data_IF_768796819602
#
_entry.id   IF_768796819602
#
_cell.length_a   1.000
_cell.length_b   1.000
_cell.length_c   1.000
_cell.angle_alpha   90.00
_cell.angle_beta   90.00
_cell.angle_gamma   90.00
#
_symmetry.space_group_name_H-M   'P 1'
#
loop_
_entity.id
_entity.type
_entity.pdbx_description
1 polymer ?
#
# COMPACT_ATOMS: atom_id res chain seq x y z
N UNK A 1 -9.33 -6.27 16.97
CA UNK A 1 -8.13 -6.07 15.71
C UNK A 1 -6.80 -5.96 15.95
N UNK A 2 -6.08 -7.60 15.76
CA UNK A 2 -5.03 -7.30 16.61
C UNK A 2 -3.83 -6.61 15.54
N UNK A 3 -3.05 -5.98 16.33
CA UNK A 3 -2.64 -4.28 15.64
C UNK A 3 -0.75 -5.01 15.08
N UNK A 4 -1.03 -5.15 13.95
CA UNK A 4 -0.14 -5.78 12.77
C UNK A 4 1.15 -4.91 13.95
N UNK A 5 2.36 -5.94 13.41
CA UNK A 5 3.20 -5.72 14.86
C UNK A 5 4.10 -4.62 13.29
N UNK A 6 4.72 -2.94 13.59
CA UNK A 6 5.18 -2.01 12.82
C UNK A 6 6.32 -3.14 12.13
N UNK A 7 6.29 -3.08 10.75
CA UNK A 7 7.20 -3.60 9.56
C UNK A 7 8.72 -3.31 9.94
N UNK A 8 9.57 -3.91 10.77
CA UNK A 8 10.73 -3.58 11.38
C UNK A 8 11.45 -3.06 9.85
N UNK A 9 12.18 -2.60 9.84
CA UNK A 9 13.52 -2.70 8.32
C UNK A 9 14.90 -3.62 9.41
N UNK A 10 15.25 -4.29 8.26
CA UNK A 10 16.28 -4.78 8.98
C UNK A 10 17.64 -3.74 8.34
N UNK A 11 18.26 -2.95 9.02
CA UNK A 11 19.46 -2.15 8.77
C UNK A 11 21.05 -3.40 8.86
N UNK A 12 21.20 -3.76 9.73
CA UNK A 12 22.54 -4.61 9.85
C UNK A 12 21.76 -5.80 10.71
N UNK A 13 23.01 -7.00 10.96
CA UNK A 13 22.56 -7.67 11.40
C UNK A 13 24.20 -8.36 11.55
N UNK A 14 24.16 -9.82 13.09
CA UNK A 14 25.61 -10.15 12.92
C UNK A 14 24.92 -11.54 13.75
N UNK A 15 25.89 -12.21 13.88
CA UNK A 15 25.78 -13.22 14.26
C UNK A 15 27.08 -13.32 15.28
N UNK A 16 27.16 -13.15 16.76
CA UNK A 16 28.09 -13.18 17.60
C UNK A 16 28.20 -14.59 18.66
N UNK A 17 28.90 -15.39 18.26
CA UNK A 17 29.57 -16.83 19.19
C UNK A 17 30.04 -15.68 20.20
N UNK A 18 29.68 -16.08 21.65
CA UNK A 18 30.22 -15.88 22.85
C UNK A 18 30.67 -16.98 23.57
N UNK A 19 31.95 -17.02 23.52
CA UNK A 19 32.54 -18.36 24.78
C UNK A 19 32.67 -17.84 26.10
N UNK A 20 32.72 -18.66 27.04
CA UNK A 20 32.53 -18.42 28.37
C UNK A 20 31.57 -17.00 29.47
N UNK A 21 31.91 -16.67 29.86
CA UNK A 21 31.33 -15.67 30.72
C UNK A 21 32.21 -14.56 30.71
N UNK A 22 31.82 -13.84 29.50
CA UNK A 22 31.95 -12.54 28.78
C UNK A 22 30.84 -11.86 28.61
N UNK A 23 31.08 -10.45 29.02
CA UNK A 23 29.96 -9.55 28.97
C UNK A 23 30.67 -8.49 27.52
N UNK A 24 30.52 -8.98 26.20
CA UNK A 24 31.09 -7.74 25.44
C UNK A 24 30.03 -6.90 25.22
N UNK A 25 30.84 -5.57 24.97
CA UNK A 25 30.37 -4.48 24.36
C UNK A 25 30.08 -4.51 22.90
N UNK A 26 29.09 -4.26 22.27
CA UNK A 26 28.94 -4.27 20.88
C UNK A 26 28.58 -3.19 20.26
N UNK A 27 29.59 -2.24 19.23
CA UNK A 27 29.39 -1.10 18.98
C UNK A 27 28.92 -1.08 17.07
N UNK A 28 27.95 -1.19 16.64
CA UNK A 28 27.22 -1.32 15.54
C UNK A 28 27.36 0.13 14.63
N UNK A 29 28.05 0.21 13.71
CA UNK A 29 27.81 1.86 13.31
C UNK A 29 26.44 1.40 11.76
N UNK A 30 25.68 2.42 11.35
CA UNK A 30 24.52 2.23 10.24
C UNK A 30 24.96 3.39 9.26
N UNK A 31 24.97 3.24 7.93
CA UNK A 31 24.93 4.20 6.45
C UNK A 31 23.84 5.18 6.49
N UNK A 32 23.41 5.97 6.84
CA UNK A 32 22.34 6.83 6.41
C UNK A 32 21.81 6.89 4.88
N UNK A 33 23.18 7.14 4.41
CA UNK A 33 23.39 7.09 2.64
C UNK A 33 22.54 6.09 2.32
N UNK A 34 22.60 4.39 2.79
CA UNK A 34 21.73 3.03 1.89
C UNK A 34 20.12 3.26 2.54
N UNK A 35 19.94 3.84 3.48
CA UNK A 35 18.60 3.22 4.12
C UNK A 35 17.75 4.45 5.06
N UNK A 36 16.69 4.68 4.51
CA UNK A 36 16.14 6.27 4.95
C UNK A 36 15.81 5.54 6.39
N UNK A 37 17.22 6.09 7.30
CA UNK A 37 16.83 5.93 9.11
C UNK A 37 16.54 6.91 9.76
N UNK A 38 15.39 6.93 10.44
CA UNK A 38 15.04 7.58 11.40
C UNK A 38 15.18 7.29 12.23
N UNK A 39 17.05 7.97 13.02
CA UNK A 39 18.04 8.34 14.01
C UNK A 39 16.82 7.83 14.97
N UNK A 40 15.56 8.18 15.23
CA UNK A 40 14.91 8.52 16.76
C UNK A 40 14.75 7.08 17.07
N UNK A 41 14.56 6.31 16.44
CA UNK A 41 13.76 5.06 16.75
C UNK A 41 14.91 3.60 15.97
N UNK A 42 16.10 3.82 15.86
CA UNK A 42 16.78 2.52 16.03
C UNK A 42 17.58 1.81 17.24
N UNK A 43 16.77 0.97 17.11
CA UNK A 43 16.93 -0.09 18.53
C UNK A 43 17.74 -1.67 18.27
N UNK A 44 18.78 -2.04 19.62
CA UNK A 44 18.90 -3.52 19.09
C UNK A 44 17.93 -4.31 18.92
N UNK A 45 17.94 -5.38 18.85
CA UNK A 45 17.50 -6.52 18.65
C UNK A 45 18.34 -7.94 18.74
N UNK A 46 17.35 -8.82 19.69
CA UNK A 46 18.03 -10.45 19.42
C UNK A 46 16.73 -11.48 18.91
N UNK A 47 17.37 -12.50 18.43
CA UNK A 47 16.63 -13.36 17.83
C UNK A 47 16.24 -14.49 18.57
N UNK A 48 15.34 -14.33 19.69
CA UNK A 48 15.02 -15.51 20.58
C UNK A 48 13.47 -15.83 20.12
N UNK A 49 13.36 -17.58 20.60
CA UNK A 49 12.15 -18.46 20.58
C UNK A 49 11.50 -17.90 19.08
N UNK A 50 12.14 -17.80 17.81
CA UNK A 50 11.77 -17.77 16.70
C UNK A 50 10.53 -15.78 16.93
N UNK A 51 11.12 -15.26 17.48
CA UNK A 51 10.77 -13.85 17.75
C UNK A 51 12.17 -12.95 17.87
N UNK A 52 12.08 -11.72 17.44
CA UNK A 52 12.76 -10.65 17.00
C UNK A 52 12.53 -9.94 18.97
N UNK A 53 13.26 -9.94 19.83
CA UNK A 53 13.12 -9.11 20.91
C UNK A 53 14.24 -8.11 21.33
N UNK A 54 13.19 -6.30 21.78
CA UNK A 54 14.61 -5.46 21.87
C UNK A 54 15.31 -6.07 23.22
N UNK A 55 16.77 -5.13 23.12
CA UNK A 55 17.43 -5.24 23.81
C UNK A 55 17.84 -4.38 24.97
N UNK A 56 17.10 -3.90 26.18
CA UNK A 56 17.42 -2.42 27.14
C UNK A 56 18.83 -2.36 27.02
N UNK A 57 19.06 -0.88 27.37
CA UNK A 57 19.98 -0.42 28.01
C UNK A 57 21.53 -0.47 26.57
N UNK A 58 20.65 0.46 25.34
CA UNK A 58 21.58 0.96 24.56
C UNK A 58 22.50 2.89 24.62
N UNK A 59 23.53 2.56 23.97
CA UNK A 59 23.69 4.47 23.62
C UNK A 59 23.60 3.94 22.20
N UNK A 60 22.81 5.41 21.75
CA UNK A 60 23.09 5.67 20.55
C UNK A 60 23.70 6.96 20.10
N UNK A 61 24.56 7.27 19.42
CA UNK A 61 25.36 8.33 19.09
C UNK A 61 25.00 8.97 17.60
N UNK A 62 24.61 9.77 17.54
CA UNK A 62 24.16 10.33 16.01
C UNK A 62 25.69 11.48 15.24
N UNK A 63 26.58 11.37 16.40
CA UNK A 63 28.12 11.96 15.97
C UNK A 63 28.77 10.70 15.01
N UNK A 64 28.48 9.67 15.63
CA UNK A 64 29.42 8.19 14.77
C UNK A 64 28.93 7.37 14.35
N UNK A 65 27.23 7.66 14.00
CA UNK A 65 26.03 6.66 13.38
C UNK A 65 25.87 5.40 14.22
N UNK A 66 26.28 5.18 15.45
CA UNK A 66 26.86 3.44 15.95
C UNK A 66 25.24 3.27 16.78
N UNK A 67 24.92 2.64 17.25
CA UNK A 67 24.57 2.08 18.69
C UNK A 67 25.14 0.97 19.14
N UNK A 68 25.48 1.33 20.54
CA UNK A 68 26.61 0.56 21.35
C UNK A 68 25.39 -0.25 22.23
N UNK A 69 25.48 -1.60 22.90
CA UNK A 69 25.00 -2.52 23.35
C UNK A 69 25.88 -3.50 24.15
N UNK A 70 25.26 -4.10 25.61
CA UNK A 70 26.07 -5.14 25.97
C UNK A 70 25.26 -6.53 25.75
N UNK A 71 25.70 -7.42 25.56
CA UNK A 71 25.02 -9.03 25.53
C UNK A 71 25.72 -9.89 26.62
N UNK A 72 25.06 -10.51 27.34
CA UNK A 72 25.01 -11.53 28.37
C UNK A 72 24.94 -12.89 28.05
N UNK A 73 24.69 -13.14 26.72
CA UNK A 73 24.17 -14.53 26.77
C UNK A 73 24.39 -14.64 24.91
N UNK A 74 24.78 -16.08 24.92
CA UNK A 74 24.93 -16.37 23.37
C UNK A 74 23.90 -16.45 22.54
N UNK A 75 23.16 -15.35 22.32
CA UNK A 75 21.82 -16.00 21.87
C UNK A 75 21.99 -15.29 20.11
N UNK A 76 22.26 -15.94 19.21
CA UNK A 76 22.27 -15.56 17.79
C UNK A 76 20.73 -15.42 17.24
N UNK A 77 20.63 -14.34 15.98
CA UNK A 77 21.76 -13.17 15.56
C UNK A 77 20.87 -12.28 16.42
N UNK A 78 21.86 -10.91 16.38
CA UNK A 78 21.50 -9.86 16.57
C UNK A 78 21.04 -8.82 15.54
N UNK A 79 20.23 -7.75 15.77
CA UNK A 79 20.20 -6.90 14.89
C UNK A 79 19.49 -5.44 15.55
N UNK A 80 20.18 -4.57 14.24
CA UNK A 80 19.26 -3.27 14.28
C UNK A 80 18.26 -3.00 13.58
N UNK A 81 17.52 -2.98 14.06
CA UNK A 81 16.44 -2.32 13.44
C UNK A 81 15.84 -0.70 13.65
N UNK A 82 14.89 -0.16 12.81
CA UNK A 82 14.55 1.10 12.87
C UNK A 82 13.05 1.03 12.66
N UNK A 83 12.34 1.83 12.91
CA UNK A 83 10.87 2.05 12.87
C UNK A 83 10.83 3.22 11.46
N UNK A 84 11.90 3.11 10.95
CA UNK A 84 12.09 4.89 9.66
C UNK A 84 11.35 3.81 8.03
N UNK A 85 9.99 4.50 8.86
CA UNK A 85 8.79 4.30 7.91
C UNK A 85 7.78 3.07 8.34
N UNK A 86 8.04 2.64 9.52
CA UNK A 86 6.98 1.68 10.02
C UNK A 86 6.07 2.43 9.88
N UNK A 87 5.43 3.27 9.24
CA UNK A 87 3.80 3.50 8.53
C UNK A 87 3.17 2.27 7.71
N UNK A 88 2.61 1.74 8.63
CA UNK A 88 2.03 0.69 7.93
C UNK A 88 2.16 0.05 6.95
N UNK A 89 3.07 -0.61 6.63
CA UNK A 89 2.81 -0.25 4.99
C UNK A 89 1.49 -0.73 4.06
N UNK A 90 1.01 0.14 3.35
CA UNK A 90 0.11 -0.09 2.48
C UNK A 90 0.06 -0.74 1.45
N UNK A 91 0.81 -2.02 1.18
CA UNK A 91 1.38 -2.86 0.71
C UNK A 91 0.28 -4.04 0.81
N UNK A 92 0.09 -4.42 1.73
CA UNK A 92 -1.13 -5.64 2.40
C UNK A 92 -2.27 -5.42 3.18
N UNK A 93 -2.68 -3.88 2.87
CA UNK A 93 -3.69 -3.00 3.71
C UNK A 93 -5.12 -2.86 2.79
N UNK A 94 -5.70 -3.98 2.74
CA UNK A 94 -7.26 -2.84 2.16
C UNK A 94 -8.44 -2.01 3.31
N UNK A 95 -8.61 -1.02 2.21
CA UNK A 95 -8.33 -0.29 2.61
C UNK A 95 -10.01 0.45 2.37
N UNK A 96 -10.18 -0.45 1.14
CA UNK A 96 -11.83 -0.18 0.60
C UNK A 96 -13.07 -0.26 1.90
N UNK A 97 -13.58 0.70 1.58
CA UNK A 97 -14.79 0.67 2.94
C UNK A 97 -16.12 0.23 2.48
N UNK A 98 -16.03 -0.18 0.97
CA UNK A 98 -17.36 -0.75 0.32
C UNK A 98 -18.59 -0.18 -0.16
N UNK A 99 -17.62 1.64 0.15
CA UNK A 99 -18.70 2.59 -0.37
C UNK A 99 -18.12 3.54 -1.58
N UNK A 100 -18.87 2.76 -2.74
CA UNK A 100 -18.59 3.74 -4.07
C UNK A 100 -18.43 5.29 -4.16
N UNK A 101 -19.35 5.86 -3.12
CA UNK A 101 -18.88 7.29 -3.15
C UNK A 101 -17.31 7.92 -2.26
N UNK A 102 -16.64 6.89 -1.54
CA UNK A 102 -15.82 7.23 -0.91
C UNK A 102 -14.32 7.21 -1.78
N UNK A 103 -13.49 8.05 -2.25
CA UNK A 103 -11.82 7.56 -2.63
C UNK A 103 -11.61 6.62 -1.42
N UNK A 104 -10.67 5.90 -1.38
CA UNK A 104 -10.22 4.89 -0.45
C UNK A 104 -8.62 4.89 -0.94
N UNK A 105 -7.95 5.00 0.29
CA UNK A 105 -6.31 4.71 0.17
C UNK A 105 -5.69 4.80 1.66
N UNK A 106 -4.59 4.47 1.46
CA UNK A 106 -3.28 4.80 2.56
C UNK A 106 -2.70 5.67 2.67
N UNK A 107 -2.82 6.34 3.80
CA UNK A 107 -1.62 7.36 3.79
C UNK A 107 -0.89 6.93 5.26
N UNK A 108 0.13 6.95 4.72
CA UNK A 108 1.07 6.44 6.19
C UNK A 108 0.61 5.60 7.17
N UNK A 109 0.68 4.58 6.51
CA UNK A 109 -0.24 2.91 7.03
C UNK A 109 -1.37 3.10 7.86
N UNK A 110 -2.29 4.13 7.68
CA UNK A 110 -3.78 4.37 8.23
C UNK A 110 -4.93 4.42 6.64
N UNK A 111 -5.86 3.36 6.77
CA UNK A 111 -6.78 3.85 5.79
C UNK A 111 -7.33 5.19 6.02
N UNK A 112 -7.50 6.02 4.94
CA UNK A 112 -7.85 7.01 4.90
C UNK A 112 -9.44 7.18 3.97
N UNK A 113 -9.96 7.72 4.26
CA UNK A 113 -11.50 7.78 2.91
C UNK A 113 -11.37 9.16 3.10
N UNK A 114 -11.85 9.78 1.76
CA UNK A 114 -12.41 10.99 1.31
C UNK A 114 -13.56 11.10 0.27
N UNK A 115 -14.26 11.57 0.63
CA UNK A 115 -15.88 12.11 -0.25
C UNK A 115 -14.95 12.14 -1.65
N UNK A 116 -15.71 11.42 -2.74
CA UNK A 116 -15.66 11.99 -4.24
C UNK A 116 -16.44 13.12 -4.63
N UNK A 117 -15.77 13.54 -5.70
CA UNK A 117 -17.22 14.76 -6.07
C UNK A 117 -18.52 14.33 -6.50
N UNK A 118 -19.39 15.60 -5.91
CA UNK A 118 -20.86 15.22 -6.17
C UNK A 118 -20.89 15.12 -7.29
N UNK A 119 -22.03 14.89 -7.86
CA UNK A 119 -22.47 13.31 -9.14
C UNK A 119 -21.95 12.57 -9.91
N UNK A 120 -20.65 11.92 -9.45
CA UNK A 120 -20.29 10.89 -9.84
C UNK A 120 -21.52 10.15 -9.55
N UNK A 121 -21.55 8.75 -11.26
CA UNK A 121 -22.44 7.78 -10.72
C UNK A 121 -21.91 6.75 -9.77
N UNK A 122 -23.01 6.51 -9.47
CA UNK A 122 -23.16 4.61 -8.05
C UNK A 122 -24.38 3.71 -8.65
N UNK A 123 -24.26 3.09 -7.69
CA UNK A 123 -24.76 1.60 -8.41
C UNK A 123 -26.08 2.02 -7.84
N UNK A 124 -26.66 2.79 -6.97
CA UNK A 124 -28.10 3.25 -6.77
C UNK A 124 -28.42 4.78 -7.20
N UNK A 125 -27.75 5.58 -7.56
CA UNK A 125 -28.13 6.99 -7.96
C UNK A 125 -26.34 7.85 -8.35
N UNK A 126 -26.55 8.73 -7.63
CA UNK A 126 -25.06 9.54 -8.14
C UNK A 126 -24.53 10.32 -6.35
N UNK A 127 -23.04 10.46 -6.33
CA UNK A 127 -22.78 10.68 -5.22
C UNK A 127 -23.12 12.31 -4.89
N UNK A 128 -23.17 11.98 -3.23
CA UNK A 128 -23.56 13.51 -2.80
C UNK A 128 -23.19 13.29 -1.27
N UNK A 129 -22.25 14.56 -1.16
CA UNK A 129 -21.37 14.30 0.54
C UNK A 129 -20.49 13.10 0.39
N UNK A 130 -19.96 12.27 -0.01
CA UNK A 130 -19.64 10.84 -0.15
C UNK A 130 -20.59 9.83 0.42
N UNK A 131 -22.23 10.05 -0.21
CA UNK A 131 -23.32 9.31 -0.12
C UNK A 131 -23.56 8.91 -1.13
N UNK A 132 -23.92 7.70 -1.55
CA UNK A 132 -24.32 7.58 -3.12
C UNK A 132 -26.18 7.53 -2.75
N UNK A 133 -26.53 8.35 -3.39
CA UNK A 133 -28.00 8.95 -3.42
C UNK A 133 -28.40 8.49 -4.18
N UNK A 134 -29.70 8.10 -4.05
CA UNK A 134 -30.93 7.38 -5.36
C UNK A 134 -31.25 8.87 -6.52
N UNK A 135 -30.70 8.97 -7.40
CA UNK A 135 -31.14 9.84 -8.39
C UNK A 135 -32.94 9.14 -8.51
N UNK A 136 -33.25 10.45 -8.05
CA UNK A 136 -35.07 10.81 -8.13
C UNK A 136 -35.52 10.03 -9.53
N UNK A 137 -35.80 8.83 -9.63
CA UNK A 137 -35.96 8.27 -11.25
C UNK A 137 -36.51 9.44 -11.46
N UNK A 138 -36.37 10.20 -12.86
CA UNK A 138 -37.45 10.87 -13.65
C UNK A 138 -38.37 10.13 -14.00
N UNK A 139 -39.24 10.36 -13.43
CA UNK A 139 -40.58 9.83 -13.72
C UNK A 139 -40.43 9.13 -15.61
N UNK A 140 -40.70 8.12 -15.36
CA UNK A 140 -40.53 7.53 -16.99
C UNK A 140 -41.39 8.57 -17.70
N UNK A 141 -40.48 9.22 -18.87
CA UNK A 141 -40.97 9.66 -19.59
C UNK A 141 -42.64 9.48 -20.55
N UNK A 142 -43.84 9.82 -19.46
CA UNK A 142 -44.63 9.01 -19.90
C UNK A 142 -44.81 9.94 -20.81
N UNK A 143 -45.48 9.56 -21.92
CA UNK A 143 -45.90 9.73 -22.81
C UNK A 143 -47.69 10.28 -22.24
N UNK A 144 -48.18 11.78 -22.84
CA UNK A 144 -49.13 12.68 -21.53
C UNK A 144 -50.20 11.47 -21.55
N UNK A 145 -50.57 11.39 -19.94
CA UNK A 145 -52.20 10.73 -19.85
C UNK A 145 -52.23 11.29 -18.88
N UNK A 146 -52.69 12.70 -18.90
CA UNK A 146 -54.21 12.76 -17.51
C UNK A 146 -54.13 12.48 -16.37
N UNK A 147 -53.72 12.91 -15.45
CA UNK A 147 -54.72 13.27 -14.35
C UNK A 147 -55.58 12.46 -13.52
N UNK A 148 -55.72 11.86 -12.28
CA UNK A 148 -56.60 11.87 -11.29
C UNK A 148 -55.67 11.96 -9.97
N UNK A 149 -56.20 12.89 -8.81
CA UNK A 149 -56.02 12.06 -7.31
C UNK A 149 -56.00 10.94 -6.99
N UNK A 150 -55.24 10.93 -6.02
CA UNK A 150 -55.85 10.91 -4.34
C UNK A 150 -54.87 10.08 -3.30
N UNK A 151 -54.28 10.40 -2.41
CA UNK A 151 -54.15 9.91 -1.07
C UNK A 151 -52.86 8.92 -0.40
N UNK A 152 -52.25 9.24 0.21
CA UNK A 152 -51.24 9.10 1.53
C UNK A 152 -51.94 8.67 2.55
N UNK A 153 -51.05 7.88 3.97
CA UNK A 153 -49.72 7.45 3.75
C UNK A 153 -49.86 5.93 4.46
N UNK A 154 -48.46 5.43 4.45
CA UNK A 154 -48.15 4.51 5.58
C UNK A 154 -46.75 4.64 5.91
N UNK A 155 -46.72 4.36 7.24
CA UNK A 155 -45.50 4.86 8.34
C UNK A 155 -44.73 3.19 8.54
N UNK A 156 -43.75 2.96 8.07
CA UNK A 156 -42.78 1.75 8.64
C UNK A 156 -41.15 1.55 8.90
N UNK A 157 -41.00 2.16 9.86
CA UNK A 157 -39.24 2.15 10.51
C UNK A 157 -38.53 0.68 10.49
N UNK A 158 -37.29 1.44 10.12
CA UNK A 158 -36.51 -0.63 10.28
C UNK A 158 -35.17 0.05 10.75
N UNK A 159 -34.67 -0.29 11.62
CA UNK A 159 -33.31 -0.34 12.46
C UNK A 159 -32.49 -0.24 11.54
N UNK A 160 -31.66 0.36 11.88
CA UNK A 160 -29.96 0.74 11.64
C UNK A 160 -28.98 0.10 12.57
N UNK A 161 -28.25 -0.87 11.86
CA UNK A 161 -27.19 -1.51 12.77
C UNK A 161 -26.12 -0.76 13.11
N UNK A 162 -25.63 -0.80 14.56
CA UNK A 162 -24.24 0.10 15.06
C UNK A 162 -23.14 0.18 13.67
N UNK A 163 -22.32 1.72 13.55
CA UNK A 163 -21.71 2.22 12.90
C UNK A 163 -20.28 1.50 13.92
N UNK A 164 -19.58 0.61 12.86
CA UNK A 164 -17.94 0.38 13.70
C UNK A 164 -17.20 1.98 13.68
N UNK A 165 -16.79 2.07 14.44
CA UNK A 165 -16.18 3.75 14.86
C UNK A 165 -14.90 3.70 14.06
N UNK A 166 -15.28 4.13 12.50
CA UNK A 166 -13.88 4.55 12.05
C UNK A 166 -14.15 5.82 11.90
N UNK A 167 -12.64 6.92 12.53
CA UNK A 167 -12.48 7.74 12.47
C UNK A 167 -13.07 8.29 11.51
N UNK A 168 -14.16 9.52 11.37
CA UNK A 168 -14.41 10.19 10.59
C UNK A 168 -13.17 11.42 10.71
N UNK A 169 -12.54 11.73 9.99
CA UNK A 169 -11.22 12.60 9.74
C UNK A 169 -12.89 13.81 9.51
N UNK A 170 -12.78 14.19 10.87
CA UNK A 170 -12.82 15.86 11.06
C UNK A 170 -12.03 17.07 10.28
N UNK A 171 -12.20 17.06 8.99
CA UNK A 171 -11.79 17.96 8.33
C UNK A 171 -11.20 19.12 9.47
N UNK A 172 -10.04 19.78 9.95
CA UNK A 172 -9.86 20.19 10.83
C UNK A 172 -9.73 21.33 9.66
N UNK A 173 -10.49 22.29 9.81
CA UNK A 173 -9.88 23.52 8.70
C UNK A 173 -8.78 24.01 8.55
N UNK A 174 -7.80 23.91 7.45
CA UNK A 174 -6.43 23.62 6.95
C UNK A 174 -5.73 25.10 7.15
N UNK A 175 -6.31 26.07 8.43
CA UNK A 175 -5.91 27.36 8.28
C UNK A 175 -6.78 27.84 7.42
N UNK A 176 -7.90 27.59 7.08
CA UNK A 176 -8.53 28.21 5.82
C UNK A 176 -8.30 28.21 4.49
N UNK A 177 -7.15 27.14 4.12
CA UNK A 177 -6.49 26.92 2.85
C UNK A 177 -7.85 25.23 2.42
N UNK A 178 -7.95 25.49 1.39
CA UNK A 178 -8.81 24.44 0.11
C UNK A 178 -8.17 23.58 -0.14
N UNK A 179 -7.91 22.36 0.34
CA UNK A 179 -7.28 21.84 -0.28
C UNK A 179 -7.58 20.38 -1.07
N UNK A 180 -9.12 21.06 -1.70
CA UNK A 180 -9.37 20.11 -2.95
C UNK A 180 -8.75 20.64 -4.05
N UNK A 181 -8.09 19.53 -4.77
CA UNK A 181 -7.15 19.87 -5.90
C UNK A 181 -8.31 19.63 -7.36
N UNK A 182 -9.43 19.11 -7.08
CA UNK A 182 -10.78 18.68 -7.82
C UNK A 182 -10.36 17.43 -8.74
N UNK A 183 -9.12 16.54 -8.52
CA UNK A 183 -8.80 15.36 -8.76
C UNK A 183 -9.48 13.84 -8.08
N UNK A 184 -10.10 13.27 -8.69
CA UNK A 184 -10.91 12.42 -7.79
C UNK A 184 -10.30 11.15 -8.06
N UNK A 185 -8.88 10.90 -7.92
CA UNK A 185 -7.77 10.02 -7.84
C UNK A 185 -6.67 10.50 -6.43
N UNK A 186 -7.58 11.39 -5.83
CA UNK A 186 -6.49 11.93 -5.15
C UNK A 186 -7.39 12.25 -3.82
N UNK A 187 -6.73 11.82 -2.77
CA UNK A 187 -7.54 12.04 -1.27
C UNK A 187 -7.23 13.45 -0.64
N UNK A 188 -8.01 14.43 -0.80
CA UNK A 188 -6.99 15.69 -0.05
C UNK A 188 -7.19 15.43 1.16
N UNK A 189 -5.61 15.77 1.76
CA UNK A 189 -5.49 15.85 3.11
C UNK A 189 -4.85 17.07 3.72
N UNK A 190 -5.58 17.40 4.81
CA UNK A 190 -4.80 18.23 5.62
C UNK A 190 -3.82 17.87 6.57
N UNK A 191 -2.64 18.25 6.87
CA UNK A 191 -1.71 18.13 7.69
C UNK A 191 -0.71 19.04 8.15
N UNK A 192 -0.82 19.54 9.36
CA UNK A 192 0.07 20.62 10.17
C UNK A 192 -0.11 22.04 9.00
N UNK A 193 -1.01 22.23 8.89
CA UNK A 193 -1.63 23.62 7.62
C UNK A 193 -0.74 23.64 6.61
N UNK A 194 -0.57 22.30 6.04
CA UNK A 194 -0.42 21.91 4.39
C UNK A 194 -1.35 21.16 3.70
N UNK A 195 -1.64 21.04 2.87
CA UNK A 195 -2.05 20.50 1.68
C UNK A 195 -1.20 19.46 1.49
N UNK A 196 -1.83 18.01 1.34
CA UNK A 196 -1.50 16.60 0.67
C UNK A 196 -2.19 15.81 0.55
N UNK A 197 -1.86 14.99 -0.75
CA UNK A 197 -2.63 14.28 -1.45
C UNK A 197 -2.26 13.02 -1.68
N UNK A 198 -2.83 11.77 -1.07
CA UNK A 198 -2.57 10.87 -1.35
C UNK A 198 -3.34 10.17 -2.15
N UNK A 199 -2.42 8.99 -2.70
CA UNK A 199 -3.62 8.48 -4.30
C UNK A 199 -4.56 7.41 -3.81
N UNK A 200 -5.54 7.43 -4.41
CA UNK A 200 -7.05 6.99 -4.31
C UNK A 200 -6.23 5.29 -4.94
N UNK A 201 -6.61 4.20 -4.87
CA UNK A 201 -6.28 3.19 -4.95
C UNK A 201 -6.71 2.61 -6.41
N UNK A 202 -5.81 2.16 -7.07
CA UNK A 202 -5.89 1.78 -8.66
C UNK A 202 -7.21 1.01 -8.65
N UNK A 203 -7.80 1.67 -9.65
CA UNK A 203 -9.28 1.04 -10.45
C UNK A 203 -10.62 1.60 -9.52
N UNK A 204 -10.13 2.56 -8.76
CA UNK A 204 -11.70 3.20 -8.29
C UNK A 204 -11.56 4.35 -9.15
N UNK A 205 -13.25 4.29 -9.53
CA UNK A 205 -13.80 4.58 -10.26
C UNK A 205 -14.17 6.55 -9.87
N UNK A 206 -13.22 7.22 -11.28
CA UNK A 206 -13.39 8.79 -11.26
C UNK A 206 -13.90 9.34 -12.29
N UNK A 207 -14.35 9.34 -13.06
CA UNK A 207 -15.58 9.56 -14.36
C UNK A 207 -15.92 8.45 -15.13
N UNK A 208 -17.27 8.81 -16.16
CA UNK A 208 -17.38 7.71 -16.49
C UNK A 208 -16.66 7.07 -17.65
N UNK A 209 -16.58 5.56 -17.44
CA UNK A 209 -15.89 4.97 -17.67
C UNK A 209 -13.85 5.05 -17.90
N UNK A 210 -13.66 6.06 -16.37
CA UNK A 210 -12.67 6.09 -16.10
C UNK A 210 -12.65 5.40 -14.91
N UNK A 211 -10.84 4.97 -14.35
CA UNK A 211 -10.52 4.12 -13.40
C UNK A 211 -9.23 5.46 -12.82
N UNK A 212 -9.18 4.97 -11.88
CA UNK A 212 -7.14 5.80 -10.97
C UNK A 212 -6.33 4.83 -11.69
N UNK A 213 -5.27 5.22 -11.70
CA UNK A 213 -3.88 4.47 -11.76
C UNK A 213 -2.88 5.47 -11.29
N UNK A 214 -2.28 4.94 -10.54
CA UNK A 214 -1.12 6.14 -9.84
C UNK A 214 -1.49 7.36 -9.15
N UNK A 215 -2.85 7.57 -8.99
CA UNK A 215 -3.73 8.64 -8.24
C UNK A 215 -3.97 9.97 -9.74
N UNK A 216 -4.32 9.08 -11.03
CA UNK A 216 -4.41 9.60 -12.10
C UNK A 216 -5.91 8.73 -12.65
N UNK A 217 -6.49 10.34 -12.60
CA UNK A 217 -8.19 9.26 -13.58
C UNK A 217 -7.77 9.10 -15.27
N UNK A 218 -7.41 7.80 -15.50
CA UNK A 218 -7.19 7.45 -16.60
C UNK A 218 -8.97 6.78 -17.31
N UNK A 219 -9.48 7.01 -18.20
CA UNK A 219 -10.59 6.36 -19.19
C UNK A 219 -9.78 5.14 -20.09
N UNK A 220 -10.13 3.97 -19.21
CA UNK A 220 -9.77 2.95 -19.79
C UNK A 220 -10.31 2.95 -21.28
N UNK A 221 -9.34 3.31 -22.45
CA UNK A 221 -9.76 3.13 -23.34
C UNK A 221 -9.38 1.82 -23.92
N UNK A 222 -10.86 0.89 -24.15
CA UNK A 222 -10.57 -0.73 -23.93
C UNK A 222 -9.79 -0.99 -24.34
N UNK A 223 -8.85 -1.59 -23.48
CA UNK A 223 -7.52 -2.42 -24.41
C UNK A 223 -8.07 -3.57 -24.63
N UNK A 224 -8.20 -3.00 -26.35
CA UNK A 224 -7.76 -4.37 -27.48
C UNK A 224 -6.39 -5.08 -26.81
N UNK A 225 -7.35 -6.28 -26.73
CA UNK A 225 -6.74 -7.63 -25.89
C UNK A 225 -5.38 -7.55 -26.80
N UNK A 226 -4.28 -7.71 -26.15
CA UNK A 226 -2.70 -7.20 -26.68
C UNK A 226 -2.48 -8.56 -27.91
N UNK A 227 -2.23 -7.99 -29.45
CA UNK A 227 -2.44 -9.02 -30.32
C UNK A 227 -1.25 -10.38 -29.74
N UNK A 228 -1.64 -11.79 -29.97
CA UNK A 228 -1.56 -12.71 -29.42
C UNK A 228 0.08 -12.64 -29.65
N UNK A 229 0.81 -12.14 -28.34
CA UNK A 229 2.03 -12.22 -28.58
C UNK A 229 2.92 -13.71 -29.61
N UNK A 230 3.35 -13.21 -30.61
CA UNK A 230 3.65 -14.22 -31.86
C UNK A 230 4.93 -14.85 -30.29
N UNK A 231 4.77 -16.14 -30.29
CA UNK A 231 6.02 -16.85 -29.31
C UNK A 231 7.23 -16.93 -30.11
N UNK A 232 8.12 -15.87 -30.14
CA UNK A 232 9.10 -15.84 -30.96
C UNK A 232 10.28 -17.15 -30.58
N UNK A 233 10.15 -17.90 -29.50
CA UNK A 233 10.75 -19.08 -29.79
C UNK A 233 10.10 -20.45 -30.18
N UNK A 234 8.89 -20.26 -30.88
CA UNK A 234 8.62 -21.35 -31.88
C UNK A 234 9.08 -20.89 -33.30
N UNK A 235 10.16 -20.24 -33.40
CA UNK A 235 11.13 -19.89 -34.52
C UNK A 235 12.22 -21.30 -34.73
N UNK A 236 11.49 -22.21 -36.25
CA UNK A 236 12.53 -22.81 -36.60
C UNK A 236 14.14 -23.15 -36.43
N UNK A 237 14.30 -21.83 -36.66
CA UNK A 237 15.49 -21.12 -36.72
C UNK A 237 16.46 -21.19 -34.95
N UNK A 238 15.88 -21.46 -34.27
CA UNK A 238 16.21 -21.17 -33.01
C UNK A 238 16.82 -22.62 -32.73
N UNK A 239 15.85 -23.51 -32.85
CA UNK A 239 16.34 -25.47 -32.62
C UNK A 239 17.00 -25.68 -33.07
N UNK A 240 17.16 -24.79 -34.62
CA UNK A 240 18.60 -25.33 -35.55
C UNK A 240 19.74 -24.86 -34.75
N UNK A 241 19.77 -23.94 -34.29
CA UNK A 241 20.55 -23.43 -33.66
C UNK A 241 21.56 -24.06 -32.21
N UNK A 242 20.19 -24.39 -31.41
CA UNK A 242 20.45 -25.29 -30.47
C UNK A 242 21.18 -26.83 -30.64
N UNK A 243 20.55 -27.41 -31.86
CA UNK A 243 20.92 -28.42 -32.17
C UNK A 243 22.64 -28.35 -32.95
N UNK A 244 22.90 -27.26 -33.59
CA UNK A 244 24.36 -26.91 -34.41
C UNK A 244 25.08 -27.22 -32.84
N UNK A 245 24.55 -26.06 -32.09
CA UNK A 245 25.44 -25.61 -30.76
C UNK A 245 26.07 -26.79 -29.68
N UNK A 246 25.03 -28.20 -29.95
CA UNK A 246 25.41 -29.11 -29.32
C UNK A 246 26.18 -29.95 -29.76
N UNK A 247 26.19 -30.20 -31.65
CA UNK A 247 26.99 -31.23 -32.05
C UNK A 247 28.63 -30.51 -31.94
N UNK A 248 28.43 -28.76 -32.28
CA UNK A 248 29.68 -28.62 -31.80
C UNK A 248 30.74 -29.22 -30.79
N UNK A 249 30.02 -28.58 -29.49
CA UNK A 249 30.24 -29.26 -28.46
C UNK A 249 30.99 -30.89 -28.19
N UNK A 250 29.99 -31.91 -28.57
CA UNK A 250 30.30 -33.16 -28.38
C UNK A 250 31.83 -33.28 -29.54
N UNK A 251 31.92 -32.85 -30.85
CA UNK A 251 32.79 -32.73 -31.40
C UNK A 251 34.29 -32.40 -31.05
N UNK A 252 34.26 -31.68 -30.14
CA UNK A 252 35.34 -30.78 -29.39
C UNK A 252 35.26 -31.33 -28.16
N UNK A 253 34.67 -32.54 -27.16
CA UNK A 253 34.71 -33.02 -26.29
C UNK A 253 35.45 -34.26 -26.76
N UNK A 254 34.81 -34.70 -27.84
CA UNK A 254 35.73 -36.01 -29.07
C UNK A 254 36.99 -35.99 -28.80
N UNK A 255 37.21 -34.65 -29.53
CA UNK A 255 38.78 -34.30 -30.28
C UNK A 255 39.20 -34.14 -28.89
N UNK A 256 39.41 -33.60 -27.68
CA UNK A 256 40.15 -33.32 -26.29
C UNK A 256 40.43 -35.06 -26.12
N UNK A 257 39.73 -35.98 -25.96
CA UNK A 257 39.84 -36.75 -25.54
C UNK A 257 40.66 -38.39 -26.60
N UNK A 258 40.62 -37.65 -27.51
CA UNK A 258 41.45 -38.22 -28.66
C UNK A 258 42.87 -37.92 -28.81
N UNK A 259 42.96 -37.12 -27.99
CA UNK A 259 45.00 -36.46 -27.57
C UNK A 259 45.33 -36.96 -26.37
#
# INVERSE_FOLDING_TARGET
>A
MDAVPPELHFLTGYEIQIEGEVQPTITISYDEAQVKVNEKTIKPFKFKDGSWQELPGFVLNHITNSVTFTVNTAETPYALLDDSGATPSCANMACDDGNECTADGCFEGQCVTGPLPNGIACSTGICKEGTCTAQPQQPPKEEAKTTTEETQPAEQAMETPEPTKQLEPTQEPCGGLSCNDNNPCTIDLCKDNACAYAAAIDGTTCANDASCQGGICLKVVGAEAPAPVQDLFALPLVIVLVIIGAIIVTLQIVFLLKK
#
